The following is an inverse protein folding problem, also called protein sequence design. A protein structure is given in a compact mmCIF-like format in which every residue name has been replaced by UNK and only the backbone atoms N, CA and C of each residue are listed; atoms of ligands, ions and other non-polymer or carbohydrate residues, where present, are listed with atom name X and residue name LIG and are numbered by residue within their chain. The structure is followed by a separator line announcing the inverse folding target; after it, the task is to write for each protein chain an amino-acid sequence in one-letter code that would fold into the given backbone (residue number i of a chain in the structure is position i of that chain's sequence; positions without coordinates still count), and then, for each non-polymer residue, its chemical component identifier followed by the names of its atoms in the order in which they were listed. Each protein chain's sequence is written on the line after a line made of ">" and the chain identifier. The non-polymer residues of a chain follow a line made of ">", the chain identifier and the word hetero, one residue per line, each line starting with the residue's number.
data_IF_655490460099
#
_entry.id   IF_655490460099
#
_cell.length_a   1.000
_cell.length_b   1.000
_cell.length_c   1.000
_cell.angle_alpha   90.00
_cell.angle_beta   90.00
_cell.angle_gamma   90.00
#
_symmetry.space_group_name_H-M   'P 1'
#
loop_
_entity.id
_entity.type
_entity.pdbx_description
1 polymer ?
#
# COMPACT_ATOMS: atom_id res chain seq x y z
N UNK A 1 -1.69 1.72 5.73
CA UNK A 1 -0.02 1.33 5.48
C UNK A 1 0.14 1.79 4.12
N UNK A 2 0.67 1.82 3.47
CA UNK A 2 2.07 2.35 2.74
C UNK A 2 3.04 1.66 2.36
N UNK A 3 2.72 0.36 1.64
CA UNK A 3 3.85 -0.68 0.67
C UNK A 3 4.93 0.21 0.22
N UNK A 4 5.86 -0.19 0.21
CA UNK A 4 7.30 0.45 -0.65
C UNK A 4 7.07 2.00 -0.52
N UNK A 5 6.99 1.89 0.55
CA UNK A 5 6.65 3.90 0.69
C UNK A 5 7.86 4.73 0.48
N UNK A 6 8.97 4.33 -0.41
CA UNK A 6 10.11 5.50 -0.51
C UNK A 6 10.34 6.15 0.49
N UNK A 7 10.08 7.46 -0.17
CA UNK A 7 10.13 8.91 0.29
C UNK A 7 9.13 9.12 1.43
N UNK A 8 8.04 8.74 1.22
CA UNK A 8 6.86 8.61 2.10
C UNK A 8 5.66 9.80 1.46
N UNK A 9 5.87 10.64 0.28
CA UNK A 9 4.92 11.54 0.37
C UNK A 9 3.62 10.71 -0.45
N UNK A 10 3.44 9.58 -0.28
CA UNK A 10 1.79 9.03 -0.22
C UNK A 10 1.43 8.99 0.90
N UNK A 11 1.99 8.67 2.19
CA UNK A 11 1.99 8.86 3.28
C UNK A 11 1.60 9.81 4.08
N UNK A 12 2.48 10.33 3.85
CA UNK A 12 2.18 12.27 3.96
C UNK A 12 1.08 13.14 3.18
N UNK A 13 0.60 12.77 2.34
CA UNK A 13 -0.84 12.84 1.44
C UNK A 13 -1.92 12.55 1.96
N UNK A 14 -1.72 11.01 2.49
CA UNK A 14 -2.72 10.61 3.29
C UNK A 14 -3.08 11.27 4.62
N UNK A 15 -1.92 11.92 5.75
CA UNK A 15 -1.96 12.77 6.91
C UNK A 15 -2.95 14.24 6.45
N UNK A 16 -2.35 14.52 5.36
CA UNK A 16 -3.22 15.47 5.27
C UNK A 16 -4.44 15.93 4.54
N UNK A 17 -4.91 14.27 4.42
CA UNK A 17 -6.57 14.44 3.92
C UNK A 17 -6.76 13.74 5.15
N UNK A 18 -6.77 13.69 6.37
CA UNK A 18 -6.83 13.27 7.58
C UNK A 18 -7.05 12.47 7.96
N UNK A 19 -6.07 11.03 7.33
CA UNK A 19 -6.39 9.91 7.81
C UNK A 19 -5.68 9.88 9.24
N UNK A 20 -6.23 9.49 10.53
CA UNK A 20 -5.41 9.31 11.71
C UNK A 20 -4.19 8.92 11.82
N UNK A 21 -3.96 7.48 11.21
CA UNK A 21 -2.75 6.67 11.29
C UNK A 21 -2.23 6.17 9.95
N UNK A 22 -0.84 6.37 9.73
CA UNK A 22 -0.62 5.94 8.75
C UNK A 22 0.95 5.10 8.74
N UNK A 23 1.09 3.75 8.57
CA UNK A 23 2.34 2.91 8.36
C UNK A 23 3.08 2.79 7.16
N UNK A 24 4.12 2.77 7.41
CA UNK A 24 5.38 3.21 6.19
C UNK A 24 6.35 1.76 6.10
N UNK A 25 6.42 1.71 5.24
CA UNK A 25 7.22 -0.15 5.11
C UNK A 25 7.90 0.34 3.77
N UNK A 26 9.68 0.33 4.06
CA UNK A 26 10.31 0.27 2.99
C UNK A 26 11.69 -0.54 3.56
N UNK A 27 11.86 -1.06 3.21
CA UNK A 27 13.41 -2.09 3.01
C UNK A 27 14.39 -1.41 3.07
N UNK A 28 14.41 -0.44 2.52
CA UNK A 28 15.64 0.82 2.02
C UNK A 28 15.71 1.61 3.48
N UNK A 29 16.95 1.63 4.06
CA UNK A 29 16.87 2.36 5.09
C UNK A 29 17.12 4.04 4.98
N UNK A 30 17.96 4.33 4.05
CA UNK A 30 17.84 5.60 3.48
C UNK A 30 16.15 6.25 3.49
N UNK A 31 15.48 5.47 3.25
CA UNK A 31 13.97 6.02 2.64
C UNK A 31 13.24 6.12 3.87
N UNK A 32 13.52 5.43 4.86
CA UNK A 32 12.93 5.22 6.22
C UNK A 32 13.38 6.29 7.14
N UNK A 33 14.76 6.44 7.00
CA UNK A 33 15.58 7.37 7.65
C UNK A 33 14.81 8.60 7.19
N UNK A 34 14.98 8.63 5.99
CA UNK A 34 13.90 10.49 5.23
C UNK A 34 12.72 10.64 5.81
N UNK A 35 11.79 9.10 5.32
CA UNK A 35 10.35 9.88 6.51
C UNK A 35 10.30 10.07 7.33
N UNK A 36 11.14 9.51 8.27
CA UNK A 36 11.42 10.02 10.01
C UNK A 36 11.40 11.69 9.94
N UNK A 37 13.06 11.93 9.05
CA UNK A 37 13.36 13.50 9.22
C UNK A 37 12.27 14.13 8.50
N UNK A 38 11.29 13.82 7.48
CA UNK A 38 10.64 14.58 7.01
C UNK A 38 9.19 14.62 7.86
N UNK A 39 8.66 13.45 8.53
CA UNK A 39 7.93 13.71 9.68
C UNK A 39 8.41 14.57 10.60
N UNK A 40 9.38 14.60 11.16
CA UNK A 40 9.47 15.42 12.23
C UNK A 40 9.85 16.81 12.05
N UNK A 41 10.06 16.96 10.31
CA UNK A 41 10.07 18.71 9.54
C UNK A 41 9.19 18.97 9.97
N UNK A 42 7.96 18.52 9.69
CA UNK A 42 6.33 18.78 9.43
C UNK A 42 5.60 18.39 10.66
N UNK A 43 6.00 18.27 11.53
CA UNK A 43 5.57 18.13 12.85
C UNK A 43 4.38 16.80 12.63
N UNK A 44 4.76 16.21 12.01
CA UNK A 44 3.43 14.70 11.75
C UNK A 44 3.93 13.51 12.73
N UNK A 45 2.96 13.48 13.37
CA UNK A 45 3.57 11.98 14.70
C UNK A 45 2.43 11.19 14.73
N UNK A 46 1.82 10.83 13.72
CA UNK A 46 1.20 9.78 13.71
C UNK A 46 1.17 8.88 12.32
N UNK A 47 2.82 8.84 11.51
CA UNK A 47 3.46 8.14 10.43
C UNK A 47 4.20 7.06 11.60
N UNK A 48 3.94 5.83 11.36
CA UNK A 48 4.75 4.72 12.20
C UNK A 48 5.90 3.98 10.47
N UNK A 49 7.03 4.46 11.09
CA UNK A 49 7.93 4.04 9.69
C UNK A 49 8.60 2.70 10.27
N UNK A 50 8.05 1.74 9.53
CA UNK A 50 9.27 0.44 9.62
C UNK A 50 9.88 -0.22 8.49
N UNK A 51 11.04 -0.34 8.67
CA UNK A 51 11.98 -1.05 7.53
C UNK A 51 12.05 -2.29 7.87
N UNK A 52 11.03 -3.20 6.82
CA UNK A 52 11.02 -4.68 6.77
C UNK A 52 10.81 -4.48 5.01
N UNK A 53 10.65 -5.92 5.19
CA UNK A 53 10.32 -6.54 3.27
C UNK A 53 9.27 -6.74 3.40
N UNK A 54 8.71 -6.04 2.68
CA UNK A 54 7.06 -6.12 2.58
C UNK A 54 6.41 -7.92 2.26
N UNK A 55 7.34 -8.17 1.81
CA UNK A 55 6.61 -9.56 1.73
C UNK A 55 7.11 -10.49 3.05
N UNK A 56 8.17 -10.61 4.03
CA UNK A 56 8.28 -10.54 5.04
C UNK A 56 6.97 -10.65 6.04
N UNK A 57 6.68 -9.15 5.92
CA UNK A 57 5.97 -8.48 7.04
C UNK A 57 4.27 -8.83 6.38
N UNK A 58 3.80 -9.18 5.46
CA UNK A 58 2.67 -9.58 5.25
C UNK A 58 2.67 -10.93 5.62
N UNK A 59 3.42 -12.01 5.84
CA UNK A 59 3.65 -13.34 5.76
C UNK A 59 3.56 -13.08 7.80
N UNK A 60 4.01 -12.30 8.19
CA UNK A 60 3.68 -11.94 9.62
C UNK A 60 2.03 -11.40 10.05
N UNK A 61 1.33 -12.36 11.22
CA UNK A 61 0.44 -11.74 11.57
C UNK A 61 0.34 -10.52 12.30
N UNK A 62 0.14 -9.40 11.15
CA UNK A 62 0.25 -7.50 11.96
C UNK A 62 -0.57 -7.42 12.16
N UNK A 63 -1.68 -5.98 12.26
CA UNK A 63 -2.78 -5.26 12.06
C UNK A 63 -3.13 -5.31 11.11
N UNK A 64 -4.66 -5.09 11.31
CA UNK A 64 -5.59 -5.07 10.47
C UNK A 64 -5.50 -3.20 10.22
N UNK A 65 -5.91 -3.33 8.83
CA UNK A 65 -5.80 -1.62 8.02
C UNK A 65 -6.80 -1.43 7.32
N UNK A 66 -7.87 -0.32 7.08
CA UNK A 66 -8.70 -0.08 6.21
C UNK A 66 -8.11 0.19 5.03
N UNK A 67 -7.47 0.85 4.42
CA UNK A 67 -6.62 0.89 3.89
C UNK A 67 -5.02 0.90 3.62
N UNK A 68 -4.80 0.06 2.17
CA UNK A 68 -3.28 -0.93 2.18
C UNK A 68 -3.12 0.06 0.52
N UNK A 69 -1.47 0.94 0.56
CA UNK A 69 -1.70 1.65 -1.01
C UNK A 69 0.06 0.23 -1.27
N UNK A 70 0.07 0.32 -2.46
CA UNK A 70 1.53 -0.05 -2.37
C UNK A 70 1.64 0.69 -3.79
N UNK A 71 3.10 0.76 -4.26
CA UNK A 71 3.31 1.22 -5.25
C UNK A 71 5.12 0.76 -5.52
N UNK A 72 4.64 -0.70 -5.75
CA UNK A 72 6.28 -1.53 -6.09
C UNK A 72 7.11 -1.07 -7.17
N UNK A 73 8.34 -1.38 -7.08
CA UNK A 73 9.26 -0.95 -8.47
C UNK A 73 8.30 -2.24 -9.53
N UNK A 74 8.41 -1.53 -10.48
CA UNK A 74 7.69 -1.94 -11.62
C UNK A 74 8.83 -3.31 -12.60
N UNK A 75 9.37 -2.89 -11.86
CA UNK A 75 10.55 -4.61 -12.17
C UNK A 75 10.36 -5.63 -11.58
N UNK A 76 9.85 -5.43 -10.35
CA UNK A 76 9.62 -6.79 -8.89
C UNK A 76 8.97 -7.36 -9.99
N UNK A 77 9.57 -8.77 -9.65
CA UNK A 77 8.95 -10.08 -10.03
C UNK A 77 7.64 -10.33 -9.49
N UNK A 78 7.55 -9.75 -7.97
CA UNK A 78 5.98 -10.36 -7.31
C UNK A 78 5.52 -9.74 -7.70
N UNK A 79 5.33 -8.88 -8.42
CA UNK A 79 4.38 -8.09 -8.37
C UNK A 79 2.79 -8.32 -8.84
N UNK A 80 2.74 -9.50 -9.77
CA UNK A 80 1.55 -9.92 -10.06
C UNK A 80 0.72 -10.50 -9.28
N UNK A 81 1.97 -11.00 -8.10
CA UNK A 81 1.10 -12.09 -7.08
C UNK A 81 0.70 -11.37 -5.34
N UNK A 82 1.25 -9.69 -5.75
CA UNK A 82 0.78 -9.29 -4.64
C UNK A 82 -0.17 -8.72 -4.45
N UNK A 83 -1.46 -9.13 -5.12
CA UNK A 83 -2.96 -8.33 -4.39
C UNK A 83 -2.95 -9.45 -3.50
N UNK A 84 -2.88 -11.34 -4.21
CA UNK A 84 -3.01 -12.61 -3.34
C UNK A 84 -2.57 -12.45 -1.87
N UNK A 85 -1.23 -12.17 -2.03
CA UNK A 85 -0.11 -12.15 -0.71
C UNK A 85 -1.00 -11.16 0.00
N UNK A 86 -1.20 -10.15 0.26
CA UNK A 86 -2.14 -8.97 0.44
C UNK A 86 -3.36 -9.30 1.20
N UNK A 87 -4.45 -10.43 0.22
CA UNK A 87 -5.65 -10.90 0.88
C UNK A 87 -5.04 -12.09 1.80
N UNK A 88 -4.52 -12.93 1.61
CA UNK A 88 -4.17 -14.71 1.95
C UNK A 88 -3.84 -13.96 3.40
N UNK A 89 -2.84 -12.47 3.69
CA UNK A 89 -2.33 -12.43 4.66
C UNK A 89 -3.40 -11.73 5.73
N UNK A 90 -4.23 -11.77 5.62
CA UNK A 90 -5.47 -11.07 6.73
C UNK A 90 -4.85 -9.60 7.15
N UNK A 91 -4.59 -8.80 6.71
CA UNK A 91 -4.39 -7.53 6.64
C UNK A 91 -4.91 -6.78 6.95
N UNK A 92 -6.40 -6.50 5.84
CA UNK A 92 -7.26 -5.49 5.37
C UNK A 92 -8.34 -6.08 6.21
N UNK A 93 -9.24 -4.65 6.99
CA UNK A 93 -10.34 -4.59 7.69
C UNK A 93 -11.66 -5.29 6.30
N UNK A 94 -12.33 -5.85 7.07
CA UNK A 94 -13.64 -6.38 6.01
C UNK A 94 -14.24 -5.15 5.37
N UNK A 95 -14.41 -3.90 5.50
CA UNK A 95 -14.42 -2.67 4.69
C UNK A 95 -13.10 -2.18 4.02
N UNK A 96 -12.33 -3.03 4.00
CA UNK A 96 -11.10 -2.15 3.81
C UNK A 96 -10.53 -2.70 2.08
N UNK A 97 -9.90 -1.73 1.85
CA UNK A 97 -9.72 -1.37 0.39
C UNK A 97 -8.17 -1.57 -0.02
N UNK A 98 -7.36 -2.30 -1.27
CA UNK A 98 -6.44 -2.31 -1.20
C UNK A 98 -5.98 -1.57 -2.67
N UNK A 99 -5.22 -1.03 -3.06
CA UNK A 99 -5.05 0.25 -3.84
C UNK A 99 -3.56 -0.44 -4.49
N UNK A 100 -3.34 -0.95 -5.92
CA UNK A 100 -1.84 -1.43 -6.28
C UNK A 100 -1.71 -0.42 -7.60
N UNK A 101 -0.80 0.79 -7.32
CA UNK A 101 0.14 1.01 -8.80
C UNK A 101 0.93 -0.10 -9.44
N UNK A 102 0.46 -0.18 -11.01
CA UNK A 102 1.53 -1.19 -11.81
C UNK A 102 1.68 -0.49 -12.89
N UNK A 103 2.52 -0.49 -13.96
CA UNK A 103 2.50 -0.60 -15.10
C UNK A 103 1.24 -1.50 -15.84
N UNK A 104 0.81 -0.88 -17.03
CA UNK A 104 -0.61 -1.34 -17.93
C UNK A 104 -0.02 -2.51 -18.09
N UNK A 105 1.21 -3.70 -18.14
CA UNK A 105 1.36 -4.62 -18.94
C UNK A 105 0.68 -5.58 -17.59
N UNK A 106 0.28 -5.52 -16.77
CA UNK A 106 -0.94 -6.10 -15.45
C UNK A 106 -2.20 -5.79 -15.57
N UNK A 107 -3.08 -6.86 -15.74
CA UNK A 107 -4.74 -6.69 -15.50
C UNK A 107 -4.73 -8.01 -14.07
N UNK A 108 -6.05 -6.89 -13.50
CA UNK A 108 -6.33 -7.76 -12.05
C UNK A 108 -7.66 -8.08 -12.50
N UNK A 109 -8.18 -7.61 -13.64
CA UNK A 109 -9.66 -7.81 -13.58
C UNK A 109 -10.43 -9.17 -13.21
N UNK A 110 -9.78 -10.42 -13.51
CA UNK A 110 -9.88 -11.54 -12.74
C UNK A 110 -10.03 -12.06 -11.72
N UNK A 111 -9.12 -10.73 -10.73
CA UNK A 111 -9.31 -11.76 -9.34
C UNK A 111 -10.42 -11.12 -8.60
N UNK A 112 -10.43 -12.24 -7.60
CA UNK A 112 -11.76 -12.17 -6.93
C UNK A 112 -12.30 -10.61 -6.30
N UNK A 113 -11.59 -10.16 -5.71
CA UNK A 113 -11.52 -8.73 -5.26
C UNK A 113 -11.38 -7.62 -5.94
N UNK A 114 -11.25 -7.92 -7.70
CA UNK A 114 -10.73 -6.57 -8.03
C UNK A 114 -12.41 -5.91 -8.27
N UNK A 115 -12.30 -4.89 -7.81
CA UNK A 115 -13.59 -3.74 -7.77
C UNK A 115 -13.31 -3.15 -8.90
N UNK A 116 -12.17 -2.15 -9.11
CA UNK A 116 -12.25 -1.15 -10.45
C UNK A 116 -10.67 -0.75 -10.51
N UNK A 117 -10.61 -0.57 -12.23
CA UNK A 117 -9.43 0.10 -12.39
C UNK A 117 -9.10 1.62 -12.77
N UNK A 118 -8.39 2.22 -12.86
CA UNK A 118 -8.19 3.65 -13.16
C UNK A 118 -7.01 4.18 -13.85
N UNK A 119 -6.96 4.79 -14.88
CA UNK A 119 -5.44 4.83 -15.33
C UNK A 119 -5.59 6.54 -15.58
N UNK A 120 -4.29 7.25 -15.35
CA UNK A 120 -4.05 8.97 -15.52
C UNK A 120 -3.03 8.86 -16.07
N UNK A 121 -2.78 8.79 -17.80
CA UNK A 121 -1.83 8.85 -18.68
C UNK A 121 -0.69 7.60 -18.24
N UNK A 122 0.07 7.25 -17.79
CA UNK A 122 0.84 6.20 -18.31
C UNK A 122 0.96 5.19 -16.45
N UNK A 123 0.05 5.95 -15.67
CA UNK A 123 0.01 5.22 -14.40
C UNK A 123 -1.46 4.63 -14.41
N UNK A 124 -1.13 3.40 -13.82
CA UNK A 124 -2.34 2.50 -13.37
C UNK A 124 -2.95 2.10 -11.92
N UNK A 125 -3.80 2.26 -11.79
CA UNK A 125 -4.46 1.96 -10.00
C UNK A 125 -5.14 1.09 -10.17
N UNK A 126 -5.23 -0.19 -9.81
CA UNK A 126 -6.19 -1.07 -9.63
C UNK A 126 -6.86 -0.89 -8.08
N UNK A 127 -7.85 -0.79 -7.81
CA UNK A 127 -8.64 -1.00 -6.70
C UNK A 127 -8.95 -2.67 -5.95
N UNK A 128 -8.75 -2.93 -5.30
CA UNK A 128 -9.51 -4.41 -4.53
C UNK A 128 -10.43 -4.25 -3.13
N UNK A 129 -11.45 -4.79 -3.56
CA UNK A 129 -12.72 -4.57 -1.84
C UNK A 129 -11.96 -5.54 -1.19
N UNK A 130 -11.77 -5.74 0.10
CA UNK A 130 -12.29 -7.48 0.99
C UNK A 130 -14.24 -7.82 0.90
N UNK A 131 -14.28 -6.46 0.71
CA UNK A 131 -16.21 -7.40 0.66
C UNK A 131 -16.09 -6.38 -0.84
N UNK A 132 -17.12 -7.31 -1.57
CA UNK A 132 -17.46 -6.58 -2.46
C UNK A 132 -18.96 -6.67 -2.70
N UNK A 133 -19.34 -5.53 -2.79
CA UNK A 133 -21.16 -5.47 -3.28
C UNK A 133 -21.74 -6.04 -3.90
N UNK A 134 -22.97 -7.32 -3.58
CA UNK A 134 -23.32 -8.12 -4.59
C UNK A 134 -24.70 -6.73 -4.85
N UNK A 135 -24.93 -6.44 -5.64
CA UNK A 135 -26.16 -6.06 -5.94
C UNK A 135 -26.26 -6.12 -8.06
#
# INVERSE_FOLDING_TARGET
>A
MDLFAGTGAVSIEFISRGVKDVTSIDINNACTEYIKSASKQLNISNIHVVRADVFDLLKRAYKKFDIIFADPPYALQDLPSLPDIVFQSNVLNDEGIFILEHPKEHSFEDHPHFWQHRAYGKVNFTFFANRLDED
#
